data_IF_486161329339
#
_entry.id   IF_486161329339
#
_cell.length_a   1.000
_cell.length_b   1.000
_cell.length_c   1.000
_cell.angle_alpha   90.00
_cell.angle_beta   90.00
_cell.angle_gamma   90.00
#
_symmetry.space_group_name_H-M   'P 1'
#
loop_
_entity.id
_entity.type
_entity.pdbx_description
1 polymer ?
#
# COMPACT_ATOMS: atom_id res chain seq x y z
N UNK A 1 -35.31 -27.60 -24.77
CA UNK A 1 -34.47 -29.08 -24.77
C UNK A 1 -33.79 -27.07 -24.50
N UNK A 2 -34.21 -26.20 -25.02
CA UNK A 2 -33.66 -24.21 -25.00
C UNK A 2 -33.12 -24.25 -23.51
N UNK A 3 -34.35 -24.69 -22.59
CA UNK A 3 -33.98 -24.30 -21.20
C UNK A 3 -32.86 -24.28 -20.24
N UNK A 4 -32.94 -25.74 -20.79
CA UNK A 4 -31.51 -26.51 -20.11
C UNK A 4 -30.39 -25.39 -20.30
N UNK A 5 -30.03 -25.35 -21.42
CA UNK A 5 -28.85 -25.11 -21.93
C UNK A 5 -28.65 -23.20 -21.21
N UNK A 6 -29.65 -22.59 -21.39
CA UNK A 6 -29.86 -21.58 -20.29
C UNK A 6 -29.58 -21.49 -19.20
N UNK A 7 -30.04 -22.34 -18.20
CA UNK A 7 -29.11 -22.89 -17.02
C UNK A 7 -27.49 -23.04 -16.63
N UNK A 8 -27.25 -23.79 -17.84
CA UNK A 8 -25.70 -24.16 -17.87
C UNK A 8 -24.89 -23.16 -18.01
N UNK A 9 -25.31 -21.96 -18.75
CA UNK A 9 -24.94 -20.81 -18.60
C UNK A 9 -24.51 -19.64 -17.78
N UNK A 10 -25.40 -20.24 -16.68
CA UNK A 10 -25.08 -19.04 -15.64
C UNK A 10 -24.39 -20.21 -14.23
N UNK A 11 -23.91 -21.70 -14.98
CA UNK A 11 -23.07 -21.87 -13.69
C UNK A 11 -21.38 -21.50 -13.88
N UNK A 12 -21.04 -21.04 -14.96
CA UNK A 12 -19.17 -20.41 -15.09
C UNK A 12 -19.11 -19.75 -13.69
N UNK A 13 -17.43 -20.64 -13.70
CA UNK A 13 -17.14 -20.10 -11.89
C UNK A 13 -16.68 -18.82 -12.63
N UNK A 14 -17.02 -17.70 -11.40
CA UNK A 14 -16.34 -16.63 -11.96
C UNK A 14 -15.25 -16.50 -11.05
N UNK A 15 -14.19 -16.32 -11.68
CA UNK A 15 -12.61 -16.14 -10.86
C UNK A 15 -12.89 -14.98 -9.39
N UNK A 16 -12.64 -15.58 -8.81
CA UNK A 16 -12.89 -14.98 -7.28
C UNK A 16 -11.33 -14.27 -7.26
N UNK A 17 -10.67 -13.46 -7.77
CA UNK A 17 -9.53 -12.78 -8.07
C UNK A 17 -9.37 -11.36 -6.94
N UNK A 18 -9.80 -11.70 -6.01
CA UNK A 18 -10.19 -10.64 -4.35
C UNK A 18 -9.07 -10.93 -3.46
N UNK A 19 -8.61 -10.16 -3.05
CA UNK A 19 -7.99 -10.38 -1.64
C UNK A 19 -8.74 -9.43 -0.66
N UNK A 20 -9.40 -10.13 0.14
CA UNK A 20 -9.94 -9.81 0.80
C UNK A 20 -9.24 -8.86 1.84
N UNK A 21 -9.29 -7.60 2.44
CA UNK A 21 -8.60 -7.04 3.52
C UNK A 21 -9.81 -6.23 4.12
N UNK A 22 -9.32 -5.70 5.42
CA UNK A 22 -10.34 -4.98 6.55
C UNK A 22 -9.74 -3.54 6.27
N UNK A 23 -10.79 -2.71 5.77
CA UNK A 23 -10.71 -1.24 5.34
C UNK A 23 -10.33 -0.28 6.56
N UNK A 24 -9.19 0.10 6.99
CA UNK A 24 -9.08 0.78 7.82
C UNK A 24 -9.31 2.56 7.90
N UNK A 25 -10.24 3.23 8.34
CA UNK A 25 -9.83 4.71 8.58
C UNK A 25 -8.31 5.15 8.28
N UNK A 26 -8.36 5.77 8.23
CA UNK A 26 -6.72 6.97 7.97
C UNK A 26 -6.31 7.09 9.32
N UNK A 27 -7.23 7.49 10.46
CA UNK A 27 -6.55 7.90 11.55
C UNK A 27 -6.59 5.75 12.50
N UNK A 28 -7.16 5.30 12.52
CA UNK A 28 -6.85 3.64 12.13
C UNK A 28 -5.57 2.80 11.46
N UNK A 29 -5.29 3.38 10.79
CA UNK A 29 -3.59 3.03 9.60
C UNK A 29 -2.78 3.74 10.33
N UNK A 30 -2.93 5.07 10.85
CA UNK A 30 -1.78 5.69 11.83
C UNK A 30 -1.82 5.14 13.39
N UNK A 31 -2.55 4.84 13.56
CA UNK A 31 -2.79 3.94 15.17
C UNK A 31 -1.76 2.81 14.88
N UNK A 32 -2.08 2.30 14.09
CA UNK A 32 -1.42 0.95 13.63
C UNK A 32 -0.43 0.80 13.25
N UNK A 33 0.28 1.66 12.38
CA UNK A 33 1.04 1.65 11.62
C UNK A 33 2.25 1.72 12.42
N UNK A 34 3.59 0.89 12.33
CA UNK A 34 4.97 1.41 12.88
C UNK A 34 5.72 2.34 12.17
N UNK A 35 5.54 2.04 10.96
CA UNK A 35 6.29 3.15 10.40
C UNK A 35 5.51 3.98 9.17
N UNK A 36 5.29 5.21 9.12
CA UNK A 36 4.63 6.39 7.90
C UNK A 36 5.78 7.01 7.65
N UNK A 37 6.09 7.00 5.87
CA UNK A 37 7.13 7.56 5.28
C UNK A 37 6.05 7.95 4.02
N UNK A 38 6.66 8.99 3.69
CA UNK A 38 6.90 8.68 1.75
C UNK A 38 7.93 8.75 1.56
N UNK A 39 8.38 7.74 0.84
CA UNK A 39 9.61 7.20 -0.02
C UNK A 39 9.17 7.07 -1.61
N UNK A 40 10.23 7.00 -2.05
CA UNK A 40 10.89 6.94 -3.60
C UNK A 40 11.26 5.23 -3.75
N UNK A 41 10.59 5.02 -4.52
CA UNK A 41 10.79 3.65 -5.18
C UNK A 41 12.22 3.31 -5.69
N UNK A 42 13.37 2.51 -5.16
CA UNK A 42 14.89 2.62 -5.94
C UNK A 42 15.09 1.57 -6.60
N UNK A 43 14.61 0.20 -6.25
CA UNK A 43 14.75 -0.92 -6.88
C UNK A 43 13.40 -1.82 -6.36
N UNK A 44 13.11 -2.96 -7.38
CA UNK A 44 12.08 -3.77 -6.96
C UNK A 44 12.70 -4.82 -7.85
N UNK A 45 12.80 -6.31 -6.65
CA UNK A 45 13.68 -7.40 -7.53
C UNK A 45 12.22 -8.75 -6.77
N UNK A 46 12.43 -9.38 -7.62
CA UNK A 46 11.16 -11.14 -7.12
C UNK A 46 12.33 -11.91 -6.71
N UNK A 47 12.14 -12.37 -5.05
CA UNK A 47 12.79 -13.52 -4.49
C UNK A 47 11.82 -14.40 -3.90
N UNK A 48 12.60 -15.72 -3.99
CA UNK A 48 11.52 -16.39 -3.01
C UNK A 48 12.14 -16.65 -1.79
N UNK A 49 11.32 -16.19 -0.77
CA UNK A 49 11.25 -15.64 0.47
C UNK A 49 11.66 -17.20 1.64
N UNK A 50 12.33 -17.22 2.60
CA UNK A 50 12.90 -17.79 2.99
C UNK A 50 11.73 -19.12 3.65
N UNK A 51 10.41 -19.01 3.74
CA UNK A 51 9.57 -19.78 3.59
C UNK A 51 8.80 -20.65 2.39
N UNK A 52 9.69 -20.31 1.51
CA UNK A 52 9.48 -20.76 0.25
C UNK A 52 8.58 -20.12 -0.99
N UNK A 53 7.88 -18.95 -0.90
CA UNK A 53 7.12 -18.08 -1.50
C UNK A 53 7.69 -17.21 -2.18
N UNK A 54 7.26 -16.90 -3.22
CA UNK A 54 7.39 -16.04 -4.26
C UNK A 54 7.00 -14.26 -3.59
N UNK A 55 8.12 -13.71 -3.61
CA UNK A 55 7.51 -12.01 -2.96
C UNK A 55 8.73 -11.28 -3.98
N UNK A 56 7.74 -10.01 -3.93
CA UNK A 56 8.66 -8.95 -4.53
C UNK A 56 9.00 -7.81 -3.39
N UNK A 57 10.65 -8.20 -3.08
CA UNK A 57 11.24 -6.78 -2.36
C UNK A 57 11.69 -5.80 -2.86
N UNK A 58 11.16 -4.41 -2.19
CA UNK A 58 10.62 -2.95 -2.72
C UNK A 58 12.13 -2.09 -2.19
N UNK A 59 13.03 -1.48 -2.54
CA UNK A 59 13.87 -0.90 -1.96
C UNK A 59 13.80 0.28 -2.08
N UNK A 60 13.56 1.13 -0.58
CA UNK A 60 12.51 2.39 -0.71
C UNK A 60 13.51 3.07 -0.04
N UNK A 61 13.59 4.36 -0.39
CA UNK A 61 14.33 5.47 0.00
C UNK A 61 13.63 6.69 0.43
N UNK A 62 13.41 6.78 1.90
CA UNK A 62 12.54 7.43 2.87
C UNK A 62 12.87 9.09 2.29
N UNK A 63 11.79 9.81 1.57
CA UNK A 63 12.13 11.39 1.16
C UNK A 63 11.11 11.95 2.34
N UNK A 64 10.34 11.86 3.30
CA UNK A 64 9.79 12.27 4.56
C UNK A 64 9.52 11.56 5.40
N UNK A 65 9.81 11.44 6.66
CA UNK A 65 9.42 10.21 7.74
C UNK A 65 8.42 10.91 8.68
N UNK A 66 7.49 9.72 8.72
CA UNK A 66 6.63 10.58 10.35
C UNK A 66 6.59 9.20 11.33
N UNK A 67 6.61 8.13 11.11
CA UNK A 67 7.12 7.72 12.38
C UNK A 67 8.05 6.01 12.12
N UNK A 68 8.80 5.38 13.07
CA UNK A 68 9.92 4.82 12.88
C UNK A 68 10.80 4.52 11.64
N UNK A 69 11.11 5.59 11.19
CA UNK A 69 12.38 5.80 10.54
C UNK A 69 12.68 7.04 10.00
N UNK A 70 13.70 7.59 9.24
CA UNK A 70 14.73 8.89 9.12
C UNK A 70 14.59 9.19 7.95
N UNK A 71 14.55 10.58 7.39
CA UNK A 71 14.53 11.32 6.08
C UNK A 71 15.80 10.24 5.24
N UNK A 72 16.00 10.23 4.07
CA UNK A 72 17.40 9.31 3.58
C UNK A 72 17.52 7.83 3.93
N UNK A 73 16.67 7.17 5.23
CA UNK A 73 17.25 5.93 5.45
C UNK A 73 16.59 5.43 4.04
N UNK A 74 16.77 3.63 3.78
CA UNK A 74 16.77 3.02 3.26
C UNK A 74 16.08 2.11 3.56
N UNK A 75 14.83 1.52 3.08
CA UNK A 75 13.85 0.46 3.67
C UNK A 75 13.50 -0.43 3.31
N UNK A 76 13.34 -2.05 3.44
CA UNK A 76 12.89 -2.58 2.24
C UNK A 76 11.95 -3.56 3.05
N UNK A 77 10.51 -3.09 1.51
CA UNK A 77 9.24 -3.08 1.78
C UNK A 77 9.28 -4.69 1.22
N UNK A 78 8.46 -5.40 1.50
CA UNK A 78 7.98 -6.79 0.96
C UNK A 78 6.78 -6.69 0.74
N UNK A 79 6.42 -7.03 -0.86
CA UNK A 79 5.21 -7.69 -1.54
C UNK A 79 4.31 -8.82 -1.83
N UNK A 80 3.45 -9.41 -1.68
CA UNK A 80 3.38 -11.18 -1.67
C UNK A 80 3.21 -10.92 -3.39
N UNK A 81 3.73 -12.09 -4.00
CA UNK A 81 3.62 -11.84 -5.44
C UNK A 81 4.93 -11.70 -5.96
N UNK A 82 4.77 -11.85 -7.43
CA UNK A 82 6.64 -11.39 -8.23
C UNK A 82 6.65 -11.92 -9.65
N UNK A 83 7.53 -11.55 -10.31
CA UNK A 83 7.74 -12.27 -11.55
C UNK A 83 9.60 -12.95 -11.17
N UNK A 84 9.98 -14.11 -11.25
CA UNK A 84 10.91 -14.73 -12.03
C UNK A 84 10.82 -15.27 -13.30
N UNK A 85 12.41 -15.76 -13.55
CA UNK A 85 12.33 -16.49 -15.12
C UNK A 85 11.87 -17.76 -14.72
N UNK A 86 10.20 -17.64 -16.01
CA UNK A 86 9.60 -18.47 -16.23
C UNK A 86 8.27 -18.87 -14.82
N UNK A 87 8.58 -18.28 -13.76
CA UNK A 87 7.48 -18.45 -13.05
C UNK A 87 6.45 -16.59 -12.84
N UNK A 88 5.49 -17.03 -12.84
CA UNK A 88 4.43 -15.05 -12.09
C UNK A 88 3.79 -16.05 -11.27
N UNK A 89 4.19 -15.11 -9.90
CA UNK A 89 3.20 -15.35 -8.76
C UNK A 89 2.57 -14.19 -8.51
N UNK A 90 1.01 -14.20 -9.51
CA UNK A 90 0.24 -13.01 -8.73
C UNK A 90 -0.78 -13.05 -7.61
N UNK A 91 -0.56 -11.52 -7.01
CA UNK A 91 -1.36 -11.71 -5.81
C UNK A 91 -2.57 -10.29 -6.19
N UNK A 92 -3.65 -10.49 -5.91
CA UNK A 92 -4.58 -9.84 -6.26
C UNK A 92 -4.29 -8.20 -4.74
N UNK A 93 -4.68 -7.27 -5.42
CA UNK A 93 -4.38 -6.12 -4.72
C UNK A 93 -2.96 -6.09 -3.88
N UNK A 94 -1.94 -6.75 -4.52
CA UNK A 94 -0.36 -6.41 -4.47
C UNK A 94 -0.35 -5.01 -5.33
N UNK A 95 0.27 -4.06 -4.66
CA UNK A 95 0.70 -2.94 -5.64
C UNK A 95 1.73 -3.26 -6.36
N UNK A 96 1.78 -2.96 -7.80
CA UNK A 96 3.10 -2.77 -9.24
C UNK A 96 3.63 -1.41 -8.73
N UNK A 97 5.20 -1.98 -8.43
CA UNK A 97 5.86 -0.74 -8.44
C UNK A 97 6.95 -0.28 -9.58
N UNK A 98 7.31 0.23 -9.94
CA UNK A 98 8.96 1.01 -10.31
C UNK A 98 9.34 1.73 -9.84
N UNK A 99 10.93 1.35 -10.58
CA UNK A 99 11.85 2.59 -9.73
C UNK A 99 11.67 3.52 -10.36
N UNK A 100 11.37 4.73 -9.33
CA UNK A 100 11.41 6.45 -9.81
C UNK A 100 9.74 6.63 -8.79
N UNK A 101 8.88 5.53 -8.81
CA UNK A 101 7.40 5.87 -8.05
C UNK A 101 7.82 6.52 -6.90
N UNK A 102 6.79 7.21 -6.64
CA UNK A 102 6.78 7.69 -5.05
C UNK A 102 5.54 7.42 -4.22
N UNK A 103 5.41 6.85 -3.27
CA UNK A 103 4.79 6.20 -2.49
C UNK A 103 4.49 6.50 -1.21
N UNK A 104 3.28 6.87 -0.37
CA UNK A 104 2.79 7.08 0.69
C UNK A 104 2.37 5.84 1.63
N UNK A 105 3.24 5.34 2.44
CA UNK A 105 3.08 4.45 2.98
C UNK A 105 2.85 4.17 4.54
N UNK A 106 1.89 3.21 4.93
CA UNK A 106 1.34 2.99 6.31
C UNK A 106 2.22 1.12 6.30
N UNK A 107 3.30 1.45 7.39
CA UNK A 107 3.94 -0.24 7.36
C UNK A 107 3.68 -0.96 8.49
N UNK A 108 3.34 -2.37 8.71
CA UNK A 108 4.20 -2.77 10.11
C UNK A 108 5.30 -3.61 9.65
N UNK A 109 6.06 -3.72 10.73
CA UNK A 109 7.19 -4.42 11.00
C UNK A 109 7.16 -5.93 10.67
N UNK A 110 7.60 -6.25 10.09
CA UNK A 110 8.17 -8.02 9.94
C UNK A 110 9.31 -8.35 9.77
N UNK A 111 10.01 -8.78 11.39
CA UNK A 111 11.78 -8.89 11.14
C UNK A 111 12.34 -7.59 10.99
N UNK A 112 13.10 -8.03 9.64
CA UNK A 112 14.22 -7.04 8.87
C UNK A 112 13.15 -6.08 7.97
N UNK A 113 12.06 -6.65 7.32
CA UNK A 113 11.26 -6.24 6.08
C UNK A 113 10.24 -5.52 6.83
N UNK A 114 9.27 -4.24 5.89
CA UNK A 114 8.09 -3.68 5.87
C UNK A 114 7.00 -4.62 5.45
N UNK A 115 6.08 -4.16 5.63
CA UNK A 115 4.70 -4.66 5.08
C UNK A 115 3.20 -3.63 5.05
N UNK A 116 3.46 -3.32 3.86
CA UNK A 116 2.16 -2.58 3.62
C UNK A 116 1.01 -2.78 4.66
N UNK A 117 0.32 -2.32 5.21
CA UNK A 117 -1.12 -2.19 6.23
C UNK A 117 -2.01 -2.76 4.83
N UNK A 118 -2.95 -3.93 5.07
CA UNK A 118 -3.78 -4.53 3.75
C UNK A 118 -3.32 -3.92 2.41
N UNK A 119 -2.08 -4.47 2.34
CA UNK A 119 -1.47 -4.78 0.78
C UNK A 119 -1.62 -2.71 -0.20
N UNK A 120 -1.80 -3.16 -0.88
CA UNK A 120 -2.46 -1.65 -1.91
C UNK A 120 -3.10 -0.79 -0.82
N UNK A 121 -3.98 -1.39 -0.08
CA UNK A 121 -4.47 -0.09 0.83
C UNK A 121 -4.17 0.84 1.88
N UNK A 122 -2.74 -0.13 2.70
CA UNK A 122 -2.29 0.90 3.13
C UNK A 122 -0.97 1.77 2.56
N UNK A 123 -0.08 1.51 0.97
CA UNK A 123 0.43 1.86 0.65
C UNK A 123 -0.01 2.71 -0.48
N UNK A 124 -0.46 4.50 -0.47
CA UNK A 124 -0.70 4.92 -1.32
C UNK A 124 0.21 5.40 -2.61
N UNK A 125 -0.60 5.97 -3.89
CA UNK A 125 0.63 6.55 -4.90
C UNK A 125 0.24 7.73 -4.56
N UNK A 126 2.00 8.42 -4.94
CA UNK A 126 1.93 9.60 -5.13
C UNK A 126 1.94 10.08 -6.52
N UNK A 127 1.24 10.88 -7.08
CA UNK A 127 1.94 11.53 -8.33
C UNK A 127 1.96 12.90 -8.39
N UNK A 128 2.83 14.08 -8.79
CA UNK A 128 3.16 15.17 -9.22
C UNK A 128 1.85 15.60 -10.08
N UNK A 129 1.29 17.16 -9.84
CA UNK A 129 0.62 17.41 -10.94
C UNK A 129 1.02 18.77 -11.31
N UNK A 130 0.15 20.06 -11.81
CA UNK A 130 0.71 21.20 -12.03
C UNK A 130 0.32 21.99 -10.21
N UNK A 131 -0.01 22.11 -9.27
CA UNK A 131 -0.53 22.15 -8.32
C UNK A 131 0.29 21.99 -7.56
N UNK A 132 0.93 20.12 -7.23
CA UNK A 132 1.62 19.90 -6.55
C UNK A 132 1.99 18.51 -6.35
N UNK A 133 1.88 17.91 -5.47
CA UNK A 133 2.19 16.32 -4.68
C UNK A 133 0.45 15.87 -4.83
N UNK A 134 -0.06 14.67 -5.22
CA UNK A 134 -1.48 14.33 -5.29
C UNK A 134 -1.16 13.26 -4.67
N UNK A 135 -2.34 12.18 -3.90
CA UNK A 135 -2.11 10.84 -3.09
C UNK A 135 -3.51 10.65 -3.51
N UNK A 136 -3.14 9.32 -3.99
CA UNK A 136 -4.32 8.48 -4.36
C UNK A 136 -4.61 6.82 -3.60
N UNK A 137 -5.57 6.19 -3.15
CA UNK A 137 -4.74 4.62 -3.42
C UNK A 137 -5.78 3.90 -4.73
N UNK A 138 -4.93 2.71 -4.24
CA UNK A 138 -5.11 2.07 -5.45
C UNK A 138 -6.22 0.89 -4.95
N UNK A 139 -7.14 0.32 -5.12
CA UNK A 139 -8.20 -0.74 -4.74
C UNK A 139 -7.97 -1.93 -5.69
N UNK A 140 -7.72 -2.04 -6.57
CA UNK A 140 -7.94 -2.62 -7.42
C UNK A 140 -7.32 -4.49 -6.96
N UNK A 141 -8.21 -5.11 -7.38
CA UNK A 141 -8.26 -6.24 -6.59
C UNK A 141 -8.38 -6.76 -5.41
N UNK A 142 -9.21 -5.69 -4.46
CA UNK A 142 -9.40 -5.83 -3.19
C UNK A 142 -11.13 -5.94 -3.09
N UNK A 143 -11.28 -6.57 -1.85
CA UNK A 143 -12.06 -6.89 -1.63
C UNK A 143 -12.22 -6.26 -0.72
N UNK A 144 -12.83 -5.03 -0.02
CA UNK A 144 -13.29 -4.58 1.23
C UNK A 144 -13.88 -4.77 2.24
N UNK A 145 -13.80 -4.81 3.45
CA UNK A 145 -14.59 -5.20 4.42
C UNK A 145 -14.28 -4.20 5.34
N UNK A 146 -15.78 -3.91 6.33
CA UNK A 146 -15.34 -2.72 7.41
C UNK A 146 -14.92 -3.95 8.67
N UNK A 147 -14.66 -3.61 9.40
CA UNK A 147 -13.93 -4.51 10.82
C UNK A 147 -15.33 -5.31 11.13
N UNK A 148 -16.25 -4.86 11.32
CA UNK A 148 -17.72 -5.29 11.66
C UNK A 148 -17.85 -6.53 10.38
N UNK A 149 -17.37 -7.01 9.22
CA UNK A 149 -17.39 -8.01 8.42
C UNK A 149 -18.46 -7.40 7.24
N UNK A 150 -19.18 -7.01 6.97
CA UNK A 150 -19.70 -5.92 6.46
C UNK A 150 -18.86 -5.17 5.06
N UNK A 151 -19.64 -5.20 3.86
CA UNK A 151 -19.00 -4.17 2.76
C UNK A 151 -18.66 -2.97 3.34
N UNK A 152 -17.32 -2.77 3.71
CA UNK A 152 -16.47 -0.97 3.42
C UNK A 152 -17.17 -0.12 2.85
N UNK A 153 -17.41 0.89 3.09
CA UNK A 153 -18.14 2.01 3.21
C UNK A 153 -17.22 2.97 1.77
N UNK A 154 -17.77 2.88 0.85
CA UNK A 154 -16.82 4.55 -0.12
C UNK A 154 -15.99 5.05 0.44
N UNK A 155 -16.69 5.56 1.77
CA UNK A 155 -15.79 7.08 2.21
C UNK A 155 -14.51 6.83 2.83
N UNK A 156 -14.35 5.30 3.45
CA UNK A 156 -13.26 5.22 4.38
C UNK A 156 -12.30 4.19 2.92
N UNK A 157 -12.87 3.68 1.91
CA UNK A 157 -12.45 2.86 1.17
C UNK A 157 -11.65 4.09 0.06
N UNK A 158 -12.51 4.79 -0.42
CA UNK A 158 -12.22 5.95 -1.66
C UNK A 158 -11.12 7.11 -1.18
N UNK A 159 -9.87 7.09 -1.50
CA UNK A 159 -9.07 8.09 -1.12
C UNK A 159 -8.59 8.66 -2.75
N UNK A 160 -9.27 9.55 -3.45
CA UNK A 160 -9.10 10.25 -4.98
C UNK A 160 -8.24 11.00 -4.71
N UNK A 161 -7.12 11.49 -5.35
CA UNK A 161 -6.97 12.90 -5.59
C UNK A 161 -6.65 14.09 -4.52
N UNK A 162 -5.83 13.24 -2.82
CA UNK A 162 -5.81 14.44 -1.65
C UNK A 162 -4.55 15.25 -2.13
N UNK A 163 -4.89 16.82 -1.54
CA UNK A 163 -3.12 16.99 -1.79
C UNK A 163 -1.95 16.51 -0.43
N UNK A 164 -1.09 15.98 -0.90
CA UNK A 164 -0.25 15.23 -0.58
C UNK A 164 -0.12 15.83 0.86
N UNK A 165 0.33 17.24 1.22
CA UNK A 165 0.46 18.13 2.86
C UNK A 165 -0.65 17.72 3.15
N UNK A 166 -2.02 18.21 2.95
CA UNK A 166 -3.63 17.96 3.31
C UNK A 166 -3.60 16.25 4.28
N UNK A 167 -2.85 15.55 3.64
CA UNK A 167 -2.89 14.34 4.33
C UNK A 167 -1.69 13.97 5.53
N UNK A 168 -0.44 14.55 5.12
CA UNK A 168 0.60 14.61 6.15
C UNK A 168 0.18 15.29 7.45
N UNK A 169 -0.82 16.41 6.96
CA UNK A 169 -1.36 17.38 8.38
C UNK A 169 -2.01 16.29 8.65
N UNK A 170 -3.13 15.75 8.42
CA UNK A 170 -3.89 15.13 9.42
C UNK A 170 -3.05 14.10 9.92
N UNK A 171 -2.56 13.18 9.45
CA UNK A 171 -1.91 11.92 9.97
C UNK A 171 -1.00 12.81 10.92
N UNK A 172 0.00 13.45 10.93
CA UNK A 172 0.81 14.40 11.95
C UNK A 172 -0.12 14.94 12.70
N UNK A 173 -1.25 15.70 12.68
CA UNK A 173 -2.06 16.02 13.99
C UNK A 173 -2.49 14.25 14.99
N UNK A 174 -2.66 13.19 13.94
CA UNK A 174 -2.87 12.24 15.04
C UNK A 174 -2.00 11.77 15.46
N UNK A 175 -0.58 11.68 14.82
CA UNK A 175 0.48 11.02 15.50
C UNK A 175 0.65 11.83 16.98
N UNK A 176 0.28 13.53 16.70
CA UNK A 176 0.61 13.93 17.99
C UNK A 176 -0.96 13.68 19.14
N UNK A 177 -1.73 13.64 18.68
CA UNK A 177 -2.79 13.40 19.50
C UNK A 177 -2.15 11.58 20.90
N UNK A 178 -1.54 10.81 19.77
CA UNK A 178 -1.27 9.37 20.34
C UNK A 178 0.39 9.80 20.81
N UNK A 179 0.39 11.11 21.06
CA UNK A 179 2.68 11.46 21.55
C UNK A 179 3.53 10.93 20.94
N UNK A 180 2.98 10.58 20.11
CA UNK A 180 3.98 9.86 18.89
C UNK A 180 5.20 11.05 18.55
N UNK A 181 6.58 10.85 18.82
CA UNK A 181 7.39 12.11 18.39
C UNK A 181 7.57 11.73 17.13
N UNK A 182 7.62 12.88 16.15
CA UNK A 182 7.88 13.07 14.49
C UNK A 182 9.01 13.59 14.83
N UNK A 183 10.25 12.34 13.53
CA UNK A 183 11.54 12.87 13.23
C UNK A 183 11.71 14.33 12.93
N UNK A 184 12.64 14.64 13.14
CA UNK A 184 13.30 15.98 12.04
C UNK A 184 13.26 15.85 10.65
N UNK A 185 12.94 16.25 9.84
CA UNK A 185 12.32 16.83 8.88
C UNK A 185 13.97 17.26 8.64
N UNK A 186 15.18 16.87 8.19
CA UNK A 186 16.52 17.41 7.68
C UNK A 186 16.19 17.59 6.32
N UNK A 187 15.97 18.50 5.45
CA UNK A 187 15.84 18.36 3.99
C UNK A 187 16.79 17.20 2.98
N UNK A 188 16.35 16.45 3.05
CA UNK A 188 16.74 15.10 2.07
C UNK A 188 16.32 15.97 0.39
N UNK A 189 17.43 15.76 -0.21
CA UNK A 189 17.46 16.16 -1.48
C UNK A 189 16.60 15.21 -2.02
N UNK A 190 15.42 16.07 -3.34
CA UNK A 190 14.70 14.30 -3.93
C UNK A 190 15.67 15.19 -4.95
N UNK A 191 16.30 14.23 -5.04
CA UNK A 191 17.11 13.63 -6.52
C UNK A 191 15.76 13.14 -7.93
N UNK A 192 15.92 13.92 -9.07
CA UNK A 192 14.88 13.04 -10.00
C UNK A 192 15.77 12.10 -10.77
#
# INVERSE_FOLDING_TARGET
MMRWLLLALVLLPQPALASTIIALPEAALTSRADTIALASVVRTDAVVSPGGRIVTRVTLQVVKALRGTRVGEVVVMELPGGRLPGLVAHTPGSPQLTPGDLVFGFFESHAEVRRPLGLSYGLLRVRQDGRGYRVFRETDGLTMLSPGGEPALPAVTTLRDVPLDDLVARVTARLKELGVAIPDQKPGVVRP
#
